data_IF_127584179430
#
_entry.id   IF_127584179430
#
_cell.length_a   1.000
_cell.length_b   1.000
_cell.length_c   1.000
_cell.angle_alpha   90.00
_cell.angle_beta   90.00
_cell.angle_gamma   90.00
#
_symmetry.space_group_name_H-M   'P 1'
#
loop_
_entity.id
_entity.type
_entity.pdbx_description
1 polymer ?
#
# COMPACT_ATOMS: atom_id res chain seq x y z
N UNK A 1 18.59 10.13 1.21
CA UNK A 1 17.11 10.55 1.48
C UNK A 1 16.28 9.52 2.65
N UNK A 2 15.65 10.49 3.63
CA UNK A 2 14.62 9.42 4.43
C UNK A 2 13.57 9.31 3.75
N UNK A 3 12.73 7.75 4.35
CA UNK A 3 11.64 7.55 3.61
C UNK A 3 10.46 8.80 4.04
N UNK A 4 10.85 9.30 5.21
CA UNK A 4 9.68 10.31 5.58
C UNK A 4 10.20 11.53 5.19
N UNK A 5 11.20 12.19 4.05
CA UNK A 5 11.73 13.34 3.42
C UNK A 5 10.73 12.95 2.12
N UNK A 6 11.28 11.71 1.79
CA UNK A 6 10.31 11.10 0.45
C UNK A 6 8.67 11.31 0.42
N UNK A 7 8.11 10.79 1.46
CA UNK A 7 6.84 11.01 1.51
C UNK A 7 6.02 12.44 2.11
N UNK A 8 7.05 12.94 2.13
CA UNK A 8 6.41 14.32 2.88
C UNK A 8 5.65 15.38 2.29
N UNK A 9 5.96 15.31 1.04
CA UNK A 9 4.49 15.60 -0.08
C UNK A 9 3.76 15.41 -0.23
N UNK A 10 3.34 13.74 0.52
CA UNK A 10 1.94 13.23 0.63
C UNK A 10 0.86 13.56 1.80
N UNK A 11 1.94 13.95 2.54
CA UNK A 11 1.23 14.08 4.17
C UNK A 11 -0.22 15.41 4.38
N UNK A 12 -1.08 15.17 5.17
CA UNK A 12 -2.67 15.68 4.73
C UNK A 12 -4.16 15.10 5.23
N UNK A 13 -4.61 15.40 4.65
CA UNK A 13 -6.40 14.56 4.38
C UNK A 13 -6.07 14.55 3.08
N UNK A 14 -6.97 12.89 2.88
CA UNK A 14 -7.13 12.73 1.24
C UNK A 14 -8.63 12.62 1.01
N UNK A 15 -9.43 12.85 0.58
CA UNK A 15 -10.11 11.93 -0.49
C UNK A 15 -9.75 10.96 -2.07
N UNK A 16 -10.32 9.98 -2.62
CA UNK A 16 -10.01 9.39 -2.95
C UNK A 16 -10.41 8.55 -4.14
N UNK A 17 -10.49 7.58 -4.88
CA UNK A 17 -10.63 6.12 -5.32
C UNK A 17 -9.71 4.82 -5.23
N UNK A 18 -10.06 4.00 -4.41
CA UNK A 18 -9.82 2.37 -4.06
C UNK A 18 -10.33 1.75 -5.02
N UNK A 19 -9.65 1.08 -6.31
CA UNK A 19 -10.02 -0.24 -7.01
C UNK A 19 -9.36 -0.95 -6.33
N UNK A 20 -9.98 -2.41 -6.73
CA UNK A 20 -10.03 -3.42 -6.07
C UNK A 20 -10.18 -4.80 -7.38
N UNK A 21 -9.49 -5.77 -7.60
CA UNK A 21 -9.51 -6.90 -8.02
C UNK A 21 -9.33 -7.99 -7.73
N UNK A 22 -9.37 -9.21 -7.89
CA UNK A 22 -8.69 -10.19 -7.16
C UNK A 22 -8.01 -11.01 -8.07
N UNK A 23 -8.77 -11.13 -9.68
CA UNK A 23 -8.00 -12.10 -10.65
C UNK A 23 -7.28 -11.26 -11.21
N UNK A 24 -6.20 -11.44 -12.28
CA UNK A 24 -5.65 -10.47 -13.38
C UNK A 24 -6.79 -10.11 -14.48
N UNK A 25 -7.39 -10.82 -14.72
CA UNK A 25 -8.86 -10.60 -15.58
C UNK A 25 -10.06 -10.42 -15.28
N UNK A 26 -10.07 -9.94 -13.86
CA UNK A 26 -11.17 -9.25 -13.14
C UNK A 26 -11.31 -7.78 -13.17
N UNK A 27 -12.16 -7.16 -13.98
CA UNK A 27 -12.94 -6.03 -13.84
C UNK A 27 -12.62 -5.59 -12.44
N UNK A 28 -11.73 -4.00 -12.04
CA UNK A 28 -11.73 -3.52 -11.42
C UNK A 28 -13.26 -2.82 -10.29
N UNK A 29 -13.40 -3.12 -9.72
CA UNK A 29 -14.33 -2.25 -8.33
C UNK A 29 -13.85 -1.21 -7.63
N UNK A 30 -14.40 -0.28 -7.82
CA UNK A 30 -14.13 1.08 -7.42
C UNK A 30 -15.46 1.57 -6.34
N UNK A 31 -14.52 1.98 -5.18
CA UNK A 31 -15.12 2.69 -3.97
C UNK A 31 -14.45 3.97 -3.75
N UNK A 32 -15.46 4.81 -3.42
CA UNK A 32 -14.74 6.05 -2.44
C UNK A 32 -13.80 5.81 -1.53
N UNK A 33 -12.46 6.34 -1.26
CA UNK A 33 -11.33 6.63 -0.34
C UNK A 33 -11.19 7.67 0.15
N UNK A 34 -10.80 7.50 1.68
CA UNK A 34 -9.98 8.90 2.32
C UNK A 34 -8.79 8.20 2.82
N UNK A 35 -8.06 8.97 3.19
CA UNK A 35 -6.83 8.85 3.33
C UNK A 35 -5.97 10.00 4.64
N UNK A 36 -5.10 9.28 5.61
CA UNK A 36 -4.64 10.58 6.59
C UNK A 36 -2.74 9.86 6.60
N UNK A 37 -2.32 11.03 6.17
CA UNK A 37 -0.89 11.09 6.13
C UNK A 37 -0.26 11.64 6.81
N UNK A 38 0.58 11.41 7.77
CA UNK A 38 0.95 11.69 8.83
C UNK A 38 2.66 10.86 9.12
N UNK A 39 3.62 12.38 9.70
CA UNK A 39 4.95 11.60 10.70
C UNK A 39 4.24 11.52 11.99
N UNK A 40 5.00 9.90 11.89
CA UNK A 40 4.50 8.90 13.12
C UNK A 40 5.69 9.28 14.25
N UNK A 41 6.13 8.85 15.28
CA UNK A 41 7.12 8.78 15.81
C UNK A 41 8.80 9.73 15.63
N UNK A 42 8.85 10.52 14.83
CA UNK A 42 9.58 11.47 14.11
C UNK A 42 10.27 10.94 12.55
N UNK A 43 10.06 9.69 12.90
CA UNK A 43 11.01 8.25 11.91
C UNK A 43 10.20 7.58 11.01
N UNK A 44 8.86 7.57 11.32
CA UNK A 44 7.84 7.36 10.09
C UNK A 44 6.97 7.71 9.58
N UNK A 45 6.01 7.25 8.51
CA UNK A 45 5.12 7.82 8.25
C UNK A 45 3.83 6.61 8.29
N UNK A 46 2.59 7.31 8.86
CA UNK A 46 1.32 6.58 8.86
C UNK A 46 0.49 6.62 7.71
N UNK A 47 -0.09 5.68 6.85
CA UNK A 47 -0.80 6.24 6.25
C UNK A 47 -2.01 5.70 6.44
N UNK A 48 -3.00 5.59 6.93
CA UNK A 48 -4.32 5.46 7.70
C UNK A 48 -5.41 5.43 6.31
N UNK A 49 -5.90 4.36 5.62
CA UNK A 49 -6.81 4.57 4.83
C UNK A 49 -8.09 3.79 5.06
N UNK A 50 -9.27 4.52 4.33
CA UNK A 50 -10.55 3.71 3.79
C UNK A 50 -10.86 3.33 3.14
N UNK A 51 -12.19 2.21 2.26
CA UNK A 51 -12.35 1.96 1.14
C UNK A 51 -13.55 0.84 1.27
N UNK A 52 -14.19 0.21 0.48
CA UNK A 52 -15.07 -0.04 1.03
C UNK A 52 -15.72 -1.83 -0.44
N UNK A 53 -15.93 -2.42 0.31
CA UNK A 53 -15.72 -3.73 -0.27
C UNK A 53 -17.59 -3.98 -0.63
N UNK A 54 -18.02 -3.54 -1.47
CA UNK A 54 -19.67 -3.37 -1.92
C UNK A 54 -19.71 -2.30 -0.63
N UNK A 55 -20.73 -2.96 0.07
CA UNK A 55 -21.29 -2.14 1.08
C UNK A 55 -20.55 -2.22 2.22
N UNK A 56 -19.27 -3.24 2.07
CA UNK A 56 -18.78 -3.24 3.53
C UNK A 56 -17.91 -2.37 3.88
N UNK A 57 -17.53 -1.56 4.35
CA UNK A 57 -16.83 -0.40 5.13
C UNK A 57 -15.54 -1.06 5.72
N UNK A 58 -14.14 -0.76 4.86
CA UNK A 58 -12.83 -1.34 5.24
C UNK A 58 -12.03 -0.31 5.90
N UNK A 59 -10.81 -0.55 6.94
CA UNK A 59 -9.26 0.40 6.84
C UNK A 59 -8.44 -0.59 6.80
N UNK A 60 -7.53 0.10 6.90
CA UNK A 60 -6.07 -0.28 6.02
C UNK A 60 -5.08 1.11 7.15
N UNK A 61 -4.02 0.85 7.41
CA UNK A 61 -3.13 1.11 7.14
C UNK A 61 -1.77 0.91 7.16
N UNK A 62 -0.80 1.68 6.58
CA UNK A 62 0.63 1.41 6.15
C UNK A 62 1.54 1.73 7.01
N UNK A 63 2.85 1.20 8.04
CA UNK A 63 3.11 2.34 8.67
C UNK A 63 4.42 2.00 8.72
N UNK A 64 5.43 2.80 8.15
CA UNK A 64 6.83 2.63 6.95
C UNK A 64 7.75 3.48 7.28
N UNK A 65 9.31 3.24 7.85
CA UNK A 65 10.51 3.95 7.69
C UNK A 65 11.54 3.56 7.06
N UNK A 66 12.94 4.09 7.77
CA UNK A 66 14.35 3.79 7.04
C UNK A 66 14.80 4.86 6.12
N UNK A 67 15.27 4.38 4.87
CA UNK A 67 16.16 5.35 4.15
C UNK A 67 16.08 4.75 2.90
N UNK A 68 16.58 5.67 1.95
CA UNK A 68 16.43 5.14 0.28
C UNK A 68 16.53 3.78 0.01
N UNK A 69 17.63 3.14 0.82
CA UNK A 69 18.42 1.99 0.13
C UNK A 69 17.56 0.76 1.43
N UNK A 70 17.00 1.26 2.67
CA UNK A 70 16.72 0.28 3.59
C UNK A 70 15.64 0.67 4.22
N UNK A 71 14.09 0.46 3.27
CA UNK A 71 13.04 1.24 4.26
C UNK A 71 12.24 -0.74 4.55
N UNK A 72 11.98 0.12 5.80
CA UNK A 72 10.94 -1.28 6.63
C UNK A 72 9.69 -1.11 6.89
N UNK A 73 8.78 -1.60 7.03
CA UNK A 73 7.40 -1.89 7.23
C UNK A 73 6.59 -2.37 7.54
N UNK A 74 5.02 -2.01 8.26
CA UNK A 74 4.03 -3.31 8.40
C UNK A 74 3.01 -2.47 7.73
N UNK A 75 1.98 -3.81 7.12
CA UNK A 75 1.04 -3.57 6.74
C UNK A 75 -0.76 -4.03 7.30
N UNK A 76 -1.55 -3.44 7.37
CA UNK A 76 -2.76 -4.08 7.62
C UNK A 76 -3.90 -3.68 6.93
N UNK A 77 -4.59 -4.34 6.87
CA UNK A 77 -5.84 -4.08 6.16
C UNK A 77 -6.96 -4.96 6.40
N UNK A 78 -8.03 -4.33 6.90
CA UNK A 78 -9.35 -5.14 7.85
C UNK A 78 -10.21 -6.90 6.72
N UNK A 79 -9.36 -6.23 5.66
CA UNK A 79 -10.28 -7.37 4.64
C UNK A 79 -9.21 -8.23 4.22
N UNK A 80 -7.92 -7.44 3.98
CA UNK A 80 -6.74 -8.47 3.12
C UNK A 80 -5.75 -9.61 3.93
N UNK A 81 -5.70 -8.32 5.29
CA UNK A 81 -4.75 -9.46 6.09
C UNK A 81 -5.68 -9.75 7.50
N UNK A 82 -7.21 -9.44 7.72
CA UNK A 82 -7.85 -9.74 8.93
C UNK A 82 -7.16 -9.31 10.23
N UNK A 83 -7.18 -9.79 11.44
CA UNK A 83 -6.16 -9.72 12.48
C UNK A 83 -5.06 -9.47 12.84
N UNK A 84 -4.02 -9.77 11.57
CA UNK A 84 -2.49 -10.06 11.69
C UNK A 84 -1.84 -8.85 10.49
N UNK A 85 -0.52 -8.50 10.95
CA UNK A 85 -0.21 -6.98 9.99
C UNK A 85 0.90 -8.13 9.09
N UNK A 86 1.37 -7.85 8.03
CA UNK A 86 2.63 -8.37 6.94
C UNK A 86 3.88 -7.19 7.21
N UNK A 87 5.00 -7.74 7.54
CA UNK A 87 5.91 -6.85 7.31
C UNK A 87 6.51 -7.24 5.96
N UNK A 88 6.91 -5.60 5.45
CA UNK A 88 7.57 -5.66 4.62
C UNK A 88 8.85 -4.68 4.81
N UNK A 89 9.90 -5.04 3.38
CA UNK A 89 11.20 -4.84 3.52
C UNK A 89 11.85 -3.78 2.10
N UNK A 90 12.22 -3.03 1.98
CA UNK A 90 12.57 -2.06 0.87
C UNK A 90 12.70 -1.25 0.43
N UNK A 91 12.98 -0.28 -0.57
CA UNK A 91 13.69 0.77 -0.64
C UNK A 91 12.88 2.10 -1.77
N UNK A 92 13.57 3.07 -1.89
CA UNK A 92 13.37 4.09 -3.26
C UNK A 92 13.64 3.86 -4.22
N UNK A 93 13.31 3.64 -5.52
CA UNK A 93 13.67 3.06 -6.71
C UNK A 93 14.42 4.65 -7.61
N UNK A 94 15.09 4.98 -8.39
CA UNK A 94 15.68 5.63 -9.30
C UNK A 94 14.56 6.27 -10.48
N UNK A 95 13.75 5.80 -10.16
CA UNK A 95 11.98 6.02 -10.41
C UNK A 95 11.07 6.64 -9.28
N UNK A 96 12.14 7.47 -7.91
CA UNK A 96 11.06 7.90 -6.88
C UNK A 96 10.01 7.11 -6.59
N UNK A 97 9.62 5.82 -6.77
CA UNK A 97 8.97 5.10 -6.34
C UNK A 97 9.33 4.03 -4.96
N UNK A 98 8.50 4.70 -3.93
CA UNK A 98 8.83 2.98 -2.26
C UNK A 98 8.29 1.95 -2.70
N UNK A 99 9.12 1.33 -3.15
CA UNK A 99 8.85 -0.46 -2.75
C UNK A 99 8.93 -0.85 -1.89
N UNK A 100 7.90 -1.89 -1.75
CA UNK A 100 7.84 -2.60 -0.30
C UNK A 100 7.82 -3.74 -0.71
N UNK A 101 8.28 -5.03 0.19
CA UNK A 101 7.98 -6.58 -0.38
C UNK A 101 7.82 -7.48 0.81
N UNK A 102 6.56 -7.97 0.73
CA UNK A 102 6.48 -8.80 2.16
C UNK A 102 5.84 -10.43 1.58
N UNK A 103 6.10 -11.04 2.29
CA UNK A 103 4.87 -12.68 1.80
C UNK A 103 4.26 -12.88 2.51
N UNK A 104 3.79 -13.65 2.41
CA UNK A 104 2.13 -14.67 3.07
C UNK A 104 2.13 -15.73 2.52
N UNK A 105 1.83 -16.97 3.77
CA UNK A 105 1.35 -18.37 3.36
C UNK A 105 0.38 -18.16 2.61
N UNK A 106 0.50 -19.25 1.40
CA UNK A 106 -0.63 -19.78 0.76
C UNK A 106 -1.37 -20.81 0.92
N UNK A 107 -2.89 -20.89 0.79
CA UNK A 107 -3.47 -22.49 0.91
C UNK A 107 -2.86 -23.60 0.96
N UNK A 108 -1.75 -23.34 -0.16
CA UNK A 108 -1.14 -24.79 -0.61
C UNK A 108 0.10 -24.06 -1.59
N UNK A 109 1.04 -24.86 -1.31
CA UNK A 109 2.62 -24.45 -2.41
C UNK A 109 3.26 -23.41 -1.34
N UNK A 110 4.43 -23.21 -1.66
CA UNK A 110 5.05 -21.93 -2.43
C UNK A 110 4.40 -20.71 -1.21
N UNK A 111 5.02 -19.76 -0.43
CA UNK A 111 4.26 -18.34 -0.02
C UNK A 111 4.19 -17.78 -1.24
N UNK A 112 3.47 -16.77 -0.59
CA UNK A 112 3.12 -16.14 -1.96
C UNK A 112 4.09 -14.31 -1.78
N UNK A 113 3.91 -13.65 -2.54
CA UNK A 113 4.69 -12.19 -2.59
C UNK A 113 3.38 -11.27 -2.54
N UNK A 114 3.79 -10.21 -1.75
CA UNK A 114 3.05 -8.86 -1.96
C UNK A 114 4.04 -7.76 -2.15
N UNK A 115 3.51 -6.72 -3.05
CA UNK A 115 4.33 -5.80 -3.43
C UNK A 115 3.54 -4.47 -2.75
N UNK A 116 4.03 -3.68 -2.42
CA UNK A 116 3.21 -2.08 -2.11
C UNK A 116 4.18 -1.05 -2.90
N UNK A 117 3.92 -0.54 -3.52
CA UNK A 117 4.27 0.91 -4.13
C UNK A 117 3.58 1.89 -3.73
N UNK A 118 4.42 3.15 -3.49
CA UNK A 118 3.93 4.64 -3.15
C UNK A 118 4.67 5.27 -4.17
N UNK A 119 3.89 6.09 -4.66
CA UNK A 119 4.48 6.98 -5.55
C UNK A 119 4.41 8.19 -4.99
N UNK A 120 4.33 9.35 -4.54
CA UNK A 120 4.14 10.58 -3.95
C UNK A 120 3.79 11.59 -5.13
N UNK A 121 4.94 11.49 -6.18
CA UNK A 121 4.29 12.56 -7.39
C UNK A 121 2.67 12.48 -7.72
N UNK A 122 1.89 11.56 -7.89
CA UNK A 122 1.06 11.02 -8.02
C UNK A 122 -0.05 10.99 -7.30
N UNK A 123 0.44 10.85 -6.02
CA UNK A 123 -0.48 10.38 -4.99
C UNK A 123 -1.20 9.10 -4.83
N UNK A 124 -0.51 7.80 -5.13
CA UNK A 124 -1.04 6.85 -5.52
C UNK A 124 -0.20 5.70 -5.22
N UNK A 125 -1.02 4.79 -4.40
CA UNK A 125 -0.77 3.53 -3.69
C UNK A 125 -0.89 2.39 -4.65
N UNK A 126 0.01 1.77 -4.73
CA UNK A 126 -0.21 0.45 -5.69
C UNK A 126 0.15 -0.85 -4.78
N UNK A 127 -0.63 -1.94 -5.04
CA UNK A 127 -0.39 -3.33 -4.16
C UNK A 127 -0.46 -4.71 -5.60
N UNK A 128 0.41 -5.36 -5.33
CA UNK A 128 0.47 -6.09 -6.37
C UNK A 128 0.79 -8.00 -5.63
N UNK A 129 0.33 -8.71 -6.08
CA UNK A 129 0.56 -10.23 -5.90
C UNK A 129 1.48 -10.45 -6.91
N UNK A 130 2.11 -11.35 -5.92
CA UNK A 130 3.31 -12.04 -6.69
C UNK A 130 3.33 -13.57 -6.25
N UNK A 131 2.40 -14.37 -7.28
CA UNK A 131 2.24 -15.72 -7.14
C UNK A 131 3.39 -16.39 -7.87
N UNK A 132 3.92 -17.09 -7.47
CA UNK A 132 5.18 -18.23 -7.75
C UNK A 132 4.84 -18.60 -9.34
N UNK A 133 5.67 -18.00 -10.12
CA UNK A 133 5.44 -18.62 -11.91
C UNK A 133 4.60 -18.31 -12.22
N UNK A 134 3.79 -17.21 -11.95
CA UNK A 134 3.20 -16.19 -12.88
C UNK A 134 4.06 -14.63 -12.81
N UNK A 135 3.35 -13.86 -13.32
CA UNK A 135 3.58 -13.04 -13.70
C UNK A 135 2.71 -11.57 -12.63
N UNK A 136 3.77 -11.26 -11.81
CA UNK A 136 3.10 -10.03 -10.95
C UNK A 136 1.65 -9.58 -11.39
N UNK A 137 1.09 -9.32 -10.71
CA UNK A 137 -0.70 -8.66 -10.96
C UNK A 137 -0.91 -7.42 -10.28
N UNK A 138 -1.47 -6.30 -10.25
CA UNK A 138 -1.81 -5.36 -9.62
C UNK A 138 -3.48 -6.13 -9.11
N UNK A 139 -3.57 -5.53 -7.72
CA UNK A 139 -4.90 -6.13 -7.16
C UNK A 139 -5.33 -4.71 -6.39
N UNK A 140 -4.93 -3.80 -6.01
CA UNK A 140 -5.60 -2.70 -5.55
C UNK A 140 -4.60 -1.36 -6.11
N UNK A 141 -5.65 -0.42 -6.85
CA UNK A 141 -4.94 0.76 -6.83
C UNK A 141 -6.02 1.77 -5.84
N UNK A 142 -5.10 2.50 -4.94
CA UNK A 142 -5.75 3.84 -4.61
C UNK A 142 -4.88 5.48 -5.01
N UNK A 143 -5.70 5.65 -5.18
CA UNK A 143 -5.24 6.76 -6.13
C UNK A 143 -6.06 8.13 -4.51
N UNK A 144 -5.20 8.89 -4.80
CA UNK A 144 -5.70 10.28 -4.02
C UNK A 144 -5.67 11.55 -4.34
N UNK A 145 -6.34 12.64 -4.01
CA UNK A 145 -6.87 14.04 -4.30
C UNK A 145 -6.80 14.67 -3.17
N UNK A 146 -5.81 16.12 -2.94
CA UNK A 146 -5.70 16.21 -2.13
C UNK A 146 -7.11 17.04 -1.88
N UNK A 147 -7.32 17.35 -0.42
CA UNK A 147 -8.71 18.29 0.07
C UNK A 147 -7.96 19.41 0.08
N UNK A 148 -8.75 20.47 -0.96
CA UNK A 148 -8.19 21.99 -0.71
C UNK A 148 -8.73 22.62 0.19
#
# INVERSE_FOLDING_TARGET
>A
MSVVDHLSPMRGQWHGTNRLRLMPTDDYQASTATAAIAVTAVRFVSIAYTWSDGDAPQDGLILVGGDADSASGVWQDSWHTGPTWMTFSGGIGQDDVLRLTGSYPAESGPDWGWHIHIRPQDATITMHNLVPGQEPYQVVELALESVG
#
